data_IF_187490573044
#
_entry.id   IF_187490573044
#
_cell.length_a   1.000
_cell.length_b   1.000
_cell.length_c   1.000
_cell.angle_alpha   90.00
_cell.angle_beta   90.00
_cell.angle_gamma   90.00
#
_symmetry.space_group_name_H-M   'P 1'
#
loop_
_entity.id
_entity.type
_entity.pdbx_description
1 polymer ?
#
# COMPACT_ATOMS: atom_id res chain seq x y z
N UNK A 1 6.88 -0.29 31.86
CA UNK A 1 7.69 0.23 32.40
C UNK A 1 6.28 1.26 33.19
N UNK A 2 7.35 1.23 34.72
CA UNK A 2 6.52 1.28 35.96
C UNK A 2 6.46 2.82 36.17
N UNK A 3 5.50 3.54 36.99
CA UNK A 3 5.13 4.64 37.62
C UNK A 3 6.25 5.48 38.45
N UNK A 4 7.35 4.42 38.49
CA UNK A 4 8.21 5.02 39.78
C UNK A 4 10.10 5.57 39.28
N UNK A 5 10.18 5.30 37.99
CA UNK A 5 11.44 5.57 37.20
C UNK A 5 11.05 6.93 36.42
N UNK A 6 10.96 8.15 37.78
CA UNK A 6 11.47 9.34 37.10
C UNK A 6 12.71 10.28 36.61
N UNK A 7 13.18 9.51 35.44
CA UNK A 7 14.29 10.12 34.90
C UNK A 7 14.22 11.64 34.73
N UNK A 8 15.41 12.39 35.88
CA UNK A 8 15.16 14.13 35.73
C UNK A 8 16.03 14.27 34.76
N UNK A 9 15.86 14.49 33.57
CA UNK A 9 17.11 15.00 32.30
C UNK A 9 17.33 16.65 32.22
N UNK A 10 17.11 17.08 33.60
CA UNK A 10 17.87 18.62 33.87
C UNK A 10 19.23 18.13 34.45
N UNK A 11 19.40 16.65 35.34
CA UNK A 11 20.86 16.53 35.80
C UNK A 11 21.91 15.50 34.32
N UNK A 12 23.15 16.05 34.65
CA UNK A 12 23.76 15.85 33.54
C UNK A 12 23.74 14.07 33.86
N UNK A 13 23.60 13.30 34.91
CA UNK A 13 23.16 11.67 34.94
C UNK A 13 21.66 11.09 34.31
N UNK A 14 20.89 12.19 34.33
CA UNK A 14 19.45 12.31 33.70
C UNK A 14 19.43 12.06 32.01
N UNK A 15 20.15 13.00 31.33
CA UNK A 15 20.31 13.22 30.34
C UNK A 15 21.44 12.28 29.99
N UNK A 16 22.42 11.24 30.56
CA UNK A 16 23.02 10.22 29.80
C UNK A 16 22.14 8.90 29.69
N UNK A 17 21.28 8.55 30.87
CA UNK A 17 20.45 7.59 30.99
C UNK A 17 19.56 7.83 29.67
N UNK A 18 18.69 8.78 29.71
CA UNK A 18 18.01 9.05 28.38
C UNK A 18 18.57 8.96 26.79
N UNK A 19 19.73 9.30 26.96
CA UNK A 19 20.27 8.94 25.68
C UNK A 19 20.72 7.73 25.61
N UNK A 20 20.97 6.66 26.43
CA UNK A 20 21.02 5.11 26.23
C UNK A 20 19.99 4.64 26.25
N UNK A 21 18.67 5.21 26.73
CA UNK A 21 17.32 4.66 26.65
C UNK A 21 16.76 4.99 25.07
N UNK A 22 17.28 6.12 24.33
CA UNK A 22 17.11 6.52 23.29
C UNK A 22 17.77 5.70 22.00
N UNK A 23 19.09 5.52 22.61
CA UNK A 23 20.15 4.64 21.63
C UNK A 23 19.41 2.83 21.46
N UNK A 24 19.22 2.45 22.45
CA UNK A 24 18.38 1.03 22.64
C UNK A 24 17.39 1.22 21.82
N UNK A 25 16.06 2.19 22.16
CA UNK A 25 14.87 2.13 21.64
C UNK A 25 15.59 2.02 20.38
N UNK A 26 16.15 3.16 19.51
CA UNK A 26 16.71 3.11 18.03
C UNK A 26 17.16 1.37 17.92
N UNK A 27 17.82 0.87 18.65
CA UNK A 27 18.68 -0.47 18.12
C UNK A 27 17.38 -1.24 17.87
N UNK A 28 16.17 -1.41 18.80
CA UNK A 28 15.48 -2.22 18.77
C UNK A 28 14.56 -2.20 17.52
N UNK A 29 14.17 -0.72 17.47
CA UNK A 29 13.83 -0.07 16.33
C UNK A 29 13.76 -0.89 14.62
N UNK A 30 15.15 -0.75 14.53
CA UNK A 30 15.93 -1.30 13.48
C UNK A 30 16.42 -2.50 12.95
N UNK A 31 16.38 -3.28 14.44
CA UNK A 31 16.30 -4.80 14.31
C UNK A 31 15.09 -5.36 13.82
N UNK A 32 13.60 -4.53 14.29
CA UNK A 32 12.35 -5.44 13.76
C UNK A 32 12.37 -4.48 12.41
N UNK A 33 12.97 -3.66 11.90
CA UNK A 33 12.86 -3.26 10.54
C UNK A 33 13.58 -4.43 9.55
N UNK A 34 14.69 -5.19 10.09
CA UNK A 34 15.99 -5.74 9.58
C UNK A 34 14.84 -6.96 9.17
N UNK A 35 14.04 -7.50 10.19
CA UNK A 35 13.59 -8.77 10.53
C UNK A 35 11.93 -8.40 9.40
N UNK A 36 11.48 -7.55 9.82
CA UNK A 36 10.66 -7.32 8.56
C UNK A 36 10.72 -7.09 7.03
N UNK A 37 11.86 -6.52 6.55
CA UNK A 37 12.53 -6.59 5.31
C UNK A 37 12.80 -8.41 5.09
N UNK A 38 13.47 -8.61 5.61
CA UNK A 38 13.88 -10.27 5.44
C UNK A 38 12.33 -11.04 5.15
N UNK A 39 11.90 -10.74 6.25
CA UNK A 39 10.36 -11.96 6.19
C UNK A 39 9.37 -10.74 4.70
N UNK A 40 9.07 -10.21 5.00
CA UNK A 40 8.59 -9.38 3.31
C UNK A 40 9.66 -9.86 1.83
N UNK A 41 11.18 -9.83 1.71
CA UNK A 41 11.83 -10.32 0.70
C UNK A 41 11.06 -11.66 0.49
N UNK A 42 10.93 -13.16 1.58
CA UNK A 42 10.92 -14.15 1.85
C UNK A 42 9.56 -14.42 1.21
N UNK A 43 8.46 -13.49 1.52
CA UNK A 43 7.35 -13.95 0.74
C UNK A 43 7.30 -13.40 -0.32
N UNK A 44 7.49 -12.36 -0.95
CA UNK A 44 7.95 -12.23 -2.54
C UNK A 44 8.84 -13.26 -3.36
N UNK A 45 9.20 -14.09 -2.83
CA UNK A 45 10.41 -15.02 -3.39
C UNK A 45 9.35 -16.28 -3.45
N UNK A 46 8.59 -15.88 -2.62
CA UNK A 46 7.50 -17.16 -2.51
C UNK A 46 5.89 -16.86 -3.23
N UNK A 47 6.22 -15.13 -3.92
CA UNK A 47 5.71 -15.33 -5.26
C UNK A 47 4.31 -14.39 -4.40
N UNK A 48 4.31 -14.04 -2.97
CA UNK A 48 2.88 -13.41 -2.30
C UNK A 48 3.34 -11.45 -3.43
N UNK A 49 2.38 -11.36 -3.80
CA UNK A 49 2.30 -9.35 -4.28
C UNK A 49 1.44 -8.65 -3.03
N UNK A 50 2.95 -8.17 -2.19
CA UNK A 50 2.21 -6.97 -1.31
C UNK A 50 1.00 -6.24 -1.85
N UNK A 51 0.94 -5.14 -1.25
CA UNK A 51 0.20 -4.07 -1.21
C UNK A 51 -1.53 -4.19 -1.61
N UNK A 52 -1.83 -3.07 -1.92
CA UNK A 52 -3.08 -3.11 -2.15
C UNK A 52 -3.98 -4.23 -3.46
N UNK A 53 -5.24 -4.71 -2.77
CA UNK A 53 -5.73 -5.62 -4.11
C UNK A 53 -5.93 -5.07 -5.53
N UNK A 54 -5.80 -4.99 -6.68
CA UNK A 54 -6.40 -4.27 -7.85
C UNK A 54 -7.65 -3.98 -7.63
N UNK A 55 -8.46 -2.67 -7.63
CA UNK A 55 -10.06 -2.51 -7.68
C UNK A 55 -10.67 -3.28 -8.98
N UNK A 56 -9.80 -3.54 -9.98
CA UNK A 56 -10.39 -4.22 -11.25
C UNK A 56 -9.38 -6.12 -11.48
N UNK A 57 -10.67 -6.80 -11.57
CA UNK A 57 -9.94 -7.89 -12.33
C UNK A 57 -10.48 -8.00 -13.54
N UNK A 58 -9.52 -8.94 -14.25
CA UNK A 58 -10.19 -9.33 -15.89
C UNK A 58 -11.27 -9.50 -16.58
N UNK A 59 -11.73 -9.65 -15.47
CA UNK A 59 -13.51 -10.12 -15.73
C UNK A 59 -14.35 -8.75 -15.52
N UNK A 60 -14.01 -8.12 -14.89
CA UNK A 60 -14.78 -6.64 -14.47
C UNK A 60 -14.15 -5.88 -15.78
N UNK A 61 -12.76 -5.70 -15.97
CA UNK A 61 -12.25 -5.03 -17.55
C UNK A 61 -13.05 -5.09 -18.51
N UNK A 62 -13.06 -6.62 -18.76
CA UNK A 62 -13.98 -6.98 -19.78
C UNK A 62 -15.21 -6.59 -19.94
N UNK A 63 -15.88 -6.75 -19.00
CA UNK A 63 -17.83 -6.30 -18.62
C UNK A 63 -17.44 -4.79 -19.03
N UNK A 64 -16.78 -3.81 -18.20
CA UNK A 64 -16.22 -2.69 -18.29
C UNK A 64 -16.49 -2.03 -19.78
N UNK A 65 -15.34 -2.74 -20.51
CA UNK A 65 -15.08 -2.81 -21.75
C UNK A 65 -16.09 -2.52 -22.98
N UNK A 66 -17.42 -3.84 -22.82
CA UNK A 66 -18.47 -3.91 -23.75
C UNK A 66 -19.30 -3.15 -23.48
N UNK A 67 -19.74 -2.55 -21.98
CA UNK A 67 -20.58 -1.53 -21.65
C UNK A 67 -20.37 -0.36 -22.54
N UNK A 68 -18.78 -0.01 -22.32
CA UNK A 68 -18.98 1.25 -22.62
C UNK A 68 -18.86 1.60 -24.12
N UNK A 69 -18.33 0.42 -24.64
CA UNK A 69 -18.29 0.05 -26.42
C UNK A 69 -19.81 0.25 -27.18
N UNK A 70 -20.92 -0.11 -25.93
CA UNK A 70 -22.40 0.36 -26.06
C UNK A 70 -22.51 1.63 -26.00
N UNK A 71 -22.61 2.43 -27.01
CA UNK A 71 -22.72 4.04 -26.91
C UNK A 71 -24.06 4.79 -26.30
N UNK A 72 -25.22 3.73 -26.13
CA UNK A 72 -26.56 3.77 -25.25
C UNK A 72 -26.29 3.92 -23.71
N UNK A 73 -25.37 2.80 -23.55
CA UNK A 73 -25.06 3.03 -21.58
C UNK A 73 -24.26 4.46 -21.18
N UNK A 74 -24.60 4.89 -20.11
CA UNK A 74 -23.88 5.98 -19.58
C UNK A 74 -22.64 5.38 -18.52
N UNK A 75 -21.21 6.52 -18.56
CA UNK A 75 -20.30 6.19 -17.75
C UNK A 75 -20.77 6.02 -15.99
N UNK A 76 -22.03 6.78 -15.85
CA UNK A 76 -22.37 6.47 -14.53
C UNK A 76 -22.68 4.82 -14.36
N UNK A 77 -23.88 4.34 -15.47
CA UNK A 77 -24.14 2.97 -14.94
C UNK A 77 -23.50 2.49 -15.44
N UNK A 78 -22.00 2.02 -16.16
CA UNK A 78 -20.67 1.34 -16.22
C UNK A 78 -19.85 1.29 -14.81
N UNK A 79 -20.02 2.16 -13.98
CA UNK A 79 -18.94 2.43 -12.92
C UNK A 79 -20.16 1.66 -11.72
N UNK A 80 -21.27 2.31 -11.71
CA UNK A 80 -22.32 0.78 -10.38
C UNK A 80 -22.24 -0.22 -11.10
N UNK A 81 -22.56 -0.42 -12.21
CA UNK A 81 -22.41 -2.15 -12.56
C UNK A 81 -21.08 -2.64 -12.50
N UNK A 82 -19.71 -2.25 -12.67
CA UNK A 82 -18.90 -3.02 -12.05
C UNK A 82 -18.41 -2.68 -10.57
N UNK A 83 -18.78 -1.50 -9.91
CA UNK A 83 -18.40 -0.83 -8.70
C UNK A 83 -17.32 -0.60 -8.38
N UNK A 84 -17.09 0.96 -9.18
CA UNK A 84 -15.75 1.94 -8.70
C UNK A 84 -15.78 3.10 -9.57
N UNK A 85 -14.83 3.72 -8.96
CA UNK A 85 -15.05 5.44 -9.64
C UNK A 85 -14.94 5.55 -10.99
N UNK A 86 -15.60 6.54 -11.43
CA UNK A 86 -15.02 7.37 -12.64
C UNK A 86 -13.38 7.23 -12.88
N UNK A 87 -12.34 7.80 -11.98
CA UNK A 87 -11.36 7.76 -11.95
C UNK A 87 -10.55 6.27 -11.63
N UNK A 88 -11.49 5.22 -10.69
CA UNK A 88 -10.81 4.05 -11.25
C UNK A 88 -10.99 3.27 -12.35
N UNK A 89 -12.16 3.36 -13.08
CA UNK A 89 -12.29 3.22 -14.62
C UNK A 89 -11.27 2.90 -15.61
N UNK A 90 -11.66 4.56 -15.79
CA UNK A 90 -10.34 5.35 -16.49
C UNK A 90 -8.77 5.15 -16.27
N UNK A 91 -8.56 4.40 -14.95
CA UNK A 91 -7.25 4.06 -14.83
C UNK A 91 -7.60 2.27 -15.91
N UNK A 92 -7.83 1.80 -15.63
CA UNK A 92 -7.41 0.80 -16.67
C UNK A 92 -8.28 1.03 -17.80
N UNK A 93 -9.36 1.91 -18.28
CA UNK A 93 -9.95 1.89 -19.10
C UNK A 93 -9.54 3.09 -20.41
N UNK A 94 -9.49 3.24 -21.49
CA UNK A 94 -9.65 4.75 -22.31
C UNK A 94 -10.65 5.06 -22.48
N UNK A 95 -11.05 6.43 -22.67
CA UNK A 95 -12.76 6.76 -22.95
C UNK A 95 -13.65 5.60 -24.24
N UNK A 96 -12.62 5.36 -25.23
CA UNK A 96 -13.09 4.49 -26.01
C UNK A 96 -13.68 3.33 -25.88
N UNK A 97 -13.75 2.79 -24.37
CA UNK A 97 -13.35 1.21 -23.97
C UNK A 97 -12.26 0.59 -23.96
N UNK A 98 -11.19 0.98 -24.35
CA UNK A 98 -10.14 -0.03 -25.01
C UNK A 98 -9.16 -0.16 -23.77
N UNK A 99 -8.90 -1.21 -22.80
CA UNK A 99 -8.18 -1.64 -21.91
C UNK A 99 -6.63 -0.53 -22.08
N UNK A 100 -6.28 0.31 -21.27
CA UNK A 100 -5.18 0.39 -21.12
C UNK A 100 -3.88 -0.31 -21.05
N UNK A 101 -2.65 -0.07 -21.49
CA UNK A 101 -1.59 -1.38 -21.01
C UNK A 101 -1.35 -1.41 -19.26
N UNK A 102 -1.77 -2.05 -18.50
CA UNK A 102 -1.09 -2.15 -17.28
C UNK A 102 0.25 -2.00 -17.29
N UNK A 103 0.36 -0.42 -16.58
CA UNK A 103 1.65 -0.08 -16.50
C UNK A 103 1.82 -0.98 -15.24
N UNK A 104 3.25 -2.03 -15.61
CA UNK A 104 3.62 -3.09 -14.35
C UNK A 104 4.17 -1.89 -13.47
N UNK A 105 3.42 -1.16 -12.54
CA UNK A 105 3.40 -0.36 -11.41
C UNK A 105 4.73 -1.03 -10.80
N UNK A 106 5.90 -0.17 -10.64
CA UNK A 106 7.29 -0.40 -10.54
C UNK A 106 7.47 -1.61 -9.47
N UNK A 107 7.52 -2.96 -10.04
CA UNK A 107 8.62 -3.37 -8.68
C UNK A 107 9.82 -2.91 -8.55
N UNK A 108 9.97 -2.06 -8.11
CA UNK A 108 11.19 -0.85 -7.53
C UNK A 108 11.47 -1.91 -6.43
N UNK A 109 12.86 -2.48 -6.72
CA UNK A 109 13.87 -3.25 -5.46
C UNK A 109 13.66 -2.77 -4.47
#
# INVERSE_FOLDING_TARGET
MSLRESIDTTTPGGKLVFHVFGAVAEFERDLILERTMAGLEAARVRGRKGGRKPAMDERKVALASKLMRDRETPISEVCEVVGVSRATLYRYLRPDGTPRPREEGGSHM
#
